data_IF_570411381815
#
_entry.id   IF_570411381815
#
_cell.length_a   1.000
_cell.length_b   1.000
_cell.length_c   1.000
_cell.angle_alpha   90.00
_cell.angle_beta   90.00
_cell.angle_gamma   90.00
#
_symmetry.space_group_name_H-M   'P 1'
#
loop_
_entity.id
_entity.type
_entity.pdbx_description
1 polymer ?
#
# COMPACT_ATOMS: atom_id res chain seq x y z
N UNK A 1 -8.33 -25.99 -14.87
CA UNK A 1 -9.30 -24.85 -13.91
C UNK A 1 -8.27 -24.41 -13.18
N UNK A 2 -7.53 -22.88 -12.73
CA UNK A 2 -6.22 -22.96 -11.91
C UNK A 2 -7.19 -22.88 -10.37
N UNK A 3 -6.85 -23.08 -9.48
CA UNK A 3 -6.99 -23.05 -8.16
C UNK A 3 -7.35 -21.82 -7.81
N UNK A 4 -8.46 -21.03 -7.22
CA UNK A 4 -8.74 -19.49 -6.54
C UNK A 4 -7.92 -19.35 -5.28
N UNK A 5 -6.93 -18.93 -4.86
CA UNK A 5 -6.72 -18.78 -2.99
C UNK A 5 -7.02 -17.43 -2.80
N UNK A 6 -8.19 -16.53 -1.65
CA UNK A 6 -8.23 -15.55 -2.00
C UNK A 6 -7.30 -15.58 0.04
N UNK A 7 -6.62 -14.08 -0.17
CA UNK A 7 -5.93 -13.78 1.20
C UNK A 7 -6.38 -12.65 1.58
N UNK A 8 -6.22 -12.50 2.78
CA UNK A 8 -6.43 -11.11 3.51
C UNK A 8 -5.40 -11.17 4.68
N UNK A 9 -3.78 -10.13 4.53
CA UNK A 9 -2.81 -10.37 5.52
C UNK A 9 -3.14 -9.46 7.08
N UNK A 10 -3.33 -9.76 8.28
CA UNK A 10 -3.06 -9.44 9.16
C UNK A 10 -1.82 -8.91 9.50
N UNK A 11 -1.78 -7.89 9.87
CA UNK A 11 -0.09 -7.81 10.35
C UNK A 11 1.14 -8.13 9.10
N UNK A 12 0.52 -7.60 8.15
CA UNK A 12 1.17 -7.49 6.59
C UNK A 12 2.84 -7.32 6.09
N UNK A 13 3.26 -6.61 7.36
CA UNK A 13 4.60 -6.48 6.92
C UNK A 13 4.17 -5.93 5.94
N UNK A 14 5.40 -6.28 5.07
CA UNK A 14 6.26 -6.06 3.29
C UNK A 14 5.05 -6.62 2.70
N UNK A 15 4.20 -7.67 3.17
CA UNK A 15 3.36 -8.61 2.60
C UNK A 15 4.24 -9.83 1.87
N UNK A 16 5.36 -10.32 2.82
CA UNK A 16 5.82 -11.62 2.30
C UNK A 16 4.99 -13.10 1.75
N UNK A 17 3.61 -12.97 2.83
CA UNK A 17 2.42 -13.77 2.65
C UNK A 17 2.24 -13.73 0.81
N UNK A 18 1.87 -13.17 0.48
CA UNK A 18 1.26 -12.54 -1.01
C UNK A 18 2.23 -12.61 -1.68
N UNK A 19 3.41 -12.27 -1.51
CA UNK A 19 4.43 -12.97 -2.15
C UNK A 19 4.83 -14.05 -2.88
N UNK A 20 5.16 -14.75 -1.62
CA UNK A 20 4.95 -16.08 -1.60
C UNK A 20 4.17 -17.03 -2.21
N UNK A 21 2.91 -16.79 -1.92
CA UNK A 21 1.71 -17.33 -2.83
C UNK A 21 1.98 -16.92 -4.20
N UNK A 22 1.69 -15.79 -4.28
CA UNK A 22 2.13 -15.74 -6.06
C UNK A 22 2.98 -16.91 -6.56
N UNK A 23 4.05 -17.08 -6.26
CA UNK A 23 5.17 -17.73 -6.75
C UNK A 23 5.70 -18.94 -6.42
N UNK A 24 4.33 -19.74 -5.48
CA UNK A 24 4.55 -20.86 -5.11
C UNK A 24 4.23 -22.32 -6.07
N UNK A 25 3.43 -21.74 -6.91
CA UNK A 25 2.81 -22.27 -7.76
C UNK A 25 2.04 -21.60 -8.84
N UNK A 26 2.65 -21.39 -10.32
CA UNK A 26 2.20 -21.09 -11.19
C UNK A 26 0.53 -21.53 -11.90
N UNK A 27 0.23 -22.38 -11.57
CA UNK A 27 -1.39 -22.71 -11.72
C UNK A 27 -2.41 -22.31 -10.65
N UNK A 28 -1.94 -21.98 -9.59
CA UNK A 28 -2.64 -20.99 -8.59
C UNK A 28 -3.26 -19.55 -8.89
N UNK A 29 -3.78 -19.62 -9.11
CA UNK A 29 -4.17 -17.80 -8.79
C UNK A 29 -4.59 -17.40 -7.16
N UNK A 30 -3.98 -16.32 -7.02
CA UNK A 30 -3.67 -15.28 -5.88
C UNK A 30 -4.67 -14.02 -6.16
N UNK A 31 -5.43 -13.78 -5.23
CA UNK A 31 -6.59 -12.68 -5.35
C UNK A 31 -6.35 -12.35 -3.68
N UNK A 32 -5.52 -10.94 -3.88
CA UNK A 32 -5.31 -10.25 -2.06
C UNK A 32 -6.86 -9.33 -2.26
N UNK A 33 -7.24 -9.52 -0.72
CA UNK A 33 -8.36 -9.06 -0.16
C UNK A 33 -8.46 -7.79 0.28
N UNK A 34 -7.29 -7.76 0.66
CA UNK A 34 -6.47 -6.56 1.60
C UNK A 34 -5.54 -6.90 2.47
N UNK A 35 -5.18 -5.95 3.13
CA UNK A 35 -4.26 -6.04 4.06
C UNK A 35 -4.67 -5.09 5.29
N UNK A 36 -3.56 -5.29 6.82
CA UNK A 36 -4.00 -4.55 7.85
C UNK A 36 -2.21 -4.43 8.47
N UNK A 37 -2.09 -3.06 8.29
CA UNK A 37 -1.10 -3.16 9.26
C UNK A 37 -1.12 -1.73 9.57
N UNK A 38 -0.41 -1.77 10.64
CA UNK A 38 -0.16 0.08 10.81
C UNK A 38 1.36 0.63 11.21
N UNK A 39 2.70 0.12 10.74
CA UNK A 39 3.45 0.70 10.75
C UNK A 39 3.79 1.29 9.43
N UNK A 40 4.29 2.38 9.34
CA UNK A 40 4.58 3.54 7.86
C UNK A 40 5.01 3.00 6.88
N UNK A 41 6.52 2.52 7.44
CA UNK A 41 7.17 2.35 6.61
C UNK A 41 7.08 0.62 5.59
N UNK A 42 6.32 -0.23 7.07
CA UNK A 42 6.41 -0.99 6.37
C UNK A 42 5.01 -1.02 5.38
N UNK A 43 3.75 -0.22 5.40
CA UNK A 43 2.86 0.25 4.67
C UNK A 43 3.60 0.62 3.34
N UNK A 44 3.99 1.46 3.42
CA UNK A 44 4.65 2.12 1.77
C UNK A 44 5.63 1.50 1.15
N UNK A 45 6.46 0.54 1.94
CA UNK A 45 6.95 -0.71 1.27
C UNK A 45 5.90 -1.65 0.85
N UNK A 46 5.37 -2.28 1.30
CA UNK A 46 3.93 -2.97 0.89
C UNK A 46 3.72 -2.75 -0.53
N UNK A 47 3.03 -1.42 -0.39
CA UNK A 47 2.32 -0.61 -0.87
C UNK A 47 3.24 -0.37 -2.85
N UNK A 48 4.69 -0.25 -2.43
CA UNK A 48 5.56 0.22 -3.45
C UNK A 48 5.75 -1.63 -4.06
N UNK A 49 6.17 -2.94 -3.31
CA UNK A 49 6.15 -3.94 -3.77
C UNK A 49 5.45 -4.73 -4.70
N UNK A 50 3.83 -4.49 -4.08
CA UNK A 50 2.27 -5.04 -4.70
C UNK A 50 1.50 -4.38 -5.51
N UNK A 51 1.67 -2.85 -5.60
CA UNK A 51 1.09 -2.08 -6.65
C UNK A 51 2.12 -1.00 -7.37
N UNK A 52 3.25 -0.85 -6.76
CA UNK A 52 4.21 -0.08 -7.72
C UNK A 52 4.25 1.83 -7.12
N UNK A 53 5.57 1.91 -7.78
CA UNK A 53 5.50 3.39 -7.03
C UNK A 53 4.56 4.43 -7.72
N UNK A 54 3.79 5.23 -6.61
CA UNK A 54 3.67 6.39 -6.97
C UNK A 54 4.22 7.92 -6.82
N UNK A 55 3.80 8.66 -7.89
CA UNK A 55 4.63 10.37 -7.61
C UNK A 55 3.68 11.11 -6.98
N UNK A 56 4.55 11.86 -5.88
CA UNK A 56 4.15 12.51 -4.27
C UNK A 56 2.67 13.20 -4.47
N UNK A 57 2.27 13.75 -3.60
CA UNK A 57 0.81 14.55 -3.51
C UNK A 57 0.94 16.12 -3.90
N UNK A 58 0.47 16.51 -5.09
CA UNK A 58 0.95 18.04 -5.15
C UNK A 58 -0.02 18.74 -5.05
N UNK A 59 -1.07 18.31 -5.03
CA UNK A 59 -2.71 18.93 -5.17
C UNK A 59 -3.07 19.45 -3.78
N UNK A 60 -2.76 18.61 -2.72
CA UNK A 60 -3.17 18.85 -1.27
C UNK A 60 -1.84 19.56 -0.97
N UNK A 61 -2.72 20.94 0.29
CA UNK A 61 -1.80 21.42 1.30
C UNK A 61 -1.44 20.64 2.28
N UNK A 62 -0.41 21.28 2.47
CA UNK A 62 0.10 19.92 4.17
C UNK A 62 -0.59 19.80 4.94
N UNK A 63 -1.34 20.47 5.40
CA UNK A 63 -2.68 20.59 6.10
C UNK A 63 -3.54 19.63 5.92
N UNK A 64 -4.16 19.52 4.76
CA UNK A 64 -5.46 19.09 4.37
C UNK A 64 -4.42 17.30 4.45
N UNK A 65 -3.25 17.23 4.25
CA UNK A 65 -2.78 15.59 3.85
C UNK A 65 -2.61 15.45 5.25
N UNK A 66 -1.89 16.36 6.42
CA UNK A 66 -1.65 15.91 7.68
C UNK A 66 -3.33 15.91 8.28
N UNK A 67 -4.36 16.06 7.78
CA UNK A 67 -5.54 16.11 8.91
C UNK A 67 -6.55 14.30 8.43
N UNK A 68 -6.20 14.40 7.69
CA UNK A 68 -6.78 12.84 6.64
C UNK A 68 -5.57 11.95 7.17
N UNK A 69 -4.49 12.16 7.48
CA UNK A 69 -3.66 10.89 8.12
C UNK A 69 -3.76 10.59 9.45
N UNK A 70 -4.01 11.79 10.14
CA UNK A 70 -4.06 11.99 11.69
C UNK A 70 -5.46 11.03 12.10
N UNK A 71 -6.98 11.23 11.27
CA UNK A 71 -7.77 10.02 11.45
C UNK A 71 -7.63 8.84 11.11
N UNK A 72 -6.01 8.69 11.27
CA UNK A 72 -6.12 7.09 11.25
C UNK A 72 -5.34 6.90 12.11
N UNK A 73 -5.18 5.50 12.79
CA UNK A 73 -3.80 5.14 13.60
C UNK A 73 -2.30 4.11 13.22
N UNK A 74 -1.83 5.00 12.90
CA UNK A 74 -0.24 4.81 12.38
C UNK A 74 0.55 4.93 13.19
N UNK A 75 1.68 3.81 13.02
CA UNK A 75 2.97 3.90 13.80
C UNK A 75 4.61 4.46 13.10
N UNK A 76 5.32 4.82 13.86
CA UNK A 76 6.51 5.16 12.88
C UNK A 76 7.49 4.40 13.83
N UNK A 77 7.30 3.35 14.76
CA UNK A 77 8.17 2.40 15.25
C UNK A 77 7.81 1.05 15.62
N UNK A 78 6.47 0.83 14.76
CA UNK A 78 5.58 -0.42 14.69
C UNK A 78 5.17 -1.04 15.96
N UNK A 79 4.76 -0.17 16.95
CA UNK A 79 4.62 -0.27 18.61
C UNK A 79 3.58 0.35 19.13
N UNK A 80 3.79 1.64 18.67
CA UNK A 80 2.88 3.03 19.38
C UNK A 80 2.27 3.79 18.64
N UNK A 81 1.36 4.11 18.50
CA UNK A 81 0.83 5.00 17.22
C UNK A 81 1.12 6.27 17.42
N UNK A 82 1.61 6.95 16.54
CA UNK A 82 1.98 8.13 16.68
C UNK A 82 1.03 9.58 17.30
N UNK A 83 2.10 10.25 17.72
CA UNK A 83 1.00 11.68 18.09
C UNK A 83 -0.17 12.36 16.85
N UNK A 84 -1.22 13.06 17.54
CA UNK A 84 -1.95 13.56 17.14
C UNK A 84 -1.33 15.12 15.94
N UNK A 85 -0.15 15.08 16.09
CA UNK A 85 0.67 16.41 15.43
C UNK A 85 1.56 15.73 14.70
N UNK A 86 1.67 14.45 14.81
CA UNK A 86 2.98 13.47 14.16
C UNK A 86 2.89 14.23 12.32
N UNK A 87 1.70 13.78 11.43
CA UNK A 87 1.72 14.30 10.02
C UNK A 87 2.33 15.90 9.91
N UNK A 88 1.37 16.83 10.58
CA UNK A 88 2.11 18.30 10.74
C UNK A 88 3.73 18.28 10.98
N UNK A 89 4.36 17.62 11.82
CA UNK A 89 5.72 17.87 11.95
C UNK A 89 6.88 17.60 10.93
N UNK A 90 6.24 16.38 10.51
CA UNK A 90 7.25 16.13 9.37
C UNK A 90 7.26 17.26 8.17
N UNK A 91 8.85 16.55 7.19
CA UNK A 91 9.08 17.71 6.12
C UNK A 91 7.87 17.78 5.11
N UNK A 92 7.49 18.46 4.48
CA UNK A 92 6.52 18.48 3.46
C UNK A 92 6.88 17.87 2.37
N UNK A 93 7.73 17.74 2.13
CA UNK A 93 8.20 16.62 0.88
C UNK A 93 8.37 14.87 0.99
N UNK A 94 8.72 15.01 2.49
CA UNK A 94 8.00 13.73 3.06
C UNK A 94 6.96 13.06 3.25
N UNK A 95 6.20 14.06 3.63
CA UNK A 95 4.78 14.43 3.76
C UNK A 95 4.32 14.01 2.41
N UNK A 96 4.70 14.43 1.27
CA UNK A 96 3.90 14.50 0.11
C UNK A 96 4.13 13.01 -0.69
N UNK A 97 5.64 12.85 -0.05
CA UNK A 97 6.33 11.21 -0.88
C UNK A 97 5.35 10.18 -0.14
N UNK A 98 5.27 10.28 1.20
CA UNK A 98 4.50 9.02 2.01
C UNK A 98 2.70 8.62 1.75
N UNK A 99 2.06 9.77 2.09
CA UNK A 99 0.82 10.39 1.68
C UNK A 99 -0.17 9.31 0.77
N UNK A 100 0.40 9.29 -0.42
CA UNK A 100 -0.13 8.65 -1.36
C UNK A 100 -0.54 7.09 -1.10
N UNK A 101 0.76 6.62 -0.55
CA UNK A 101 0.64 4.88 -0.09
C UNK A 101 0.22 5.04 0.99
N UNK A 102 -0.08 5.40 2.60
CA UNK A 102 -0.43 5.41 3.45
C UNK A 102 -2.41 5.81 3.07
N UNK A 103 -2.60 6.47 2.62
CA UNK A 103 -4.06 6.58 2.23
C UNK A 103 -4.86 6.15 1.06
N UNK A 104 -3.82 5.52 0.00
CA UNK A 104 -4.63 4.41 -0.60
C UNK A 104 -4.46 3.07 0.52
N UNK A 105 -3.57 2.47 1.17
CA UNK A 105 -3.93 1.86 1.80
C UNK A 105 -5.17 1.53 2.66
N UNK A 106 -5.65 2.63 3.35
CA UNK A 106 -6.59 2.60 3.87
C UNK A 106 -8.14 3.10 3.26
N UNK A 107 -8.04 3.65 1.87
CA UNK A 107 -8.90 4.19 1.57
C UNK A 107 -8.83 3.20 -0.15
N UNK A 108 -9.97 2.53 0.02
CA UNK A 108 -9.96 1.67 -1.88
C UNK A 108 -10.36 3.06 -2.78
N UNK A 109 -11.19 3.83 -3.23
CA UNK A 109 -11.38 4.76 -3.67
C UNK A 109 -10.39 5.47 -4.38
N UNK A 110 -9.50 5.63 -3.38
CA UNK A 110 -8.38 6.51 -3.30
C UNK A 110 -7.14 5.86 -3.89
N UNK A 111 -7.20 4.47 -3.75
CA UNK A 111 -6.33 3.18 -4.33
C UNK A 111 -6.65 2.90 -5.30
N UNK A 112 -8.09 3.26 -5.85
CA UNK A 112 -8.39 2.73 -7.49
C UNK A 112 -8.25 3.43 -8.37
N UNK A 113 -8.14 4.92 -7.73
CA UNK A 113 -7.92 6.16 -8.71
C UNK A 113 -6.23 6.06 -8.84
N UNK A 114 -5.76 6.00 -7.97
CA UNK A 114 -4.08 6.50 -8.20
C UNK A 114 -2.78 5.10 -8.98
N UNK A 115 -4.29 3.55 -8.70
CA UNK A 115 -3.58 2.20 -9.31
C UNK A 115 -4.44 1.87 -10.39
N UNK A 116 -5.15 2.42 -11.21
CA UNK A 116 -5.45 2.52 -12.87
C UNK A 116 -6.06 0.93 -12.88
N UNK A 117 -7.13 0.53 -12.64
CA UNK A 117 -7.57 -0.92 -12.77
C UNK A 117 -6.64 -1.62 -14.00
N UNK A 118 -6.41 -0.85 -15.20
CA UNK A 118 -5.54 -1.41 -16.22
C UNK A 118 -4.23 -1.58 -16.06
N UNK A 119 -3.61 -1.10 -15.37
CA UNK A 119 -2.17 -1.64 -15.45
C UNK A 119 -2.12 -2.87 -14.11
N UNK A 120 -2.84 -3.05 -12.86
CA UNK A 120 -2.86 -3.76 -12.38
C UNK A 120 -2.92 -5.26 -13.16
N UNK A 121 -3.52 -5.37 -14.38
CA UNK A 121 -3.36 -6.43 -15.47
C UNK A 121 -2.36 -6.45 -16.20
N UNK A 122 -1.80 -5.16 -16.66
CA UNK A 122 -0.73 -5.34 -17.79
C UNK A 122 0.38 -5.92 -17.24
N UNK A 123 0.40 -5.12 -15.64
CA UNK A 123 2.20 -5.37 -15.06
C UNK A 123 2.10 -7.02 -14.56
N UNK A 124 0.76 -7.89 -14.17
CA UNK A 124 0.99 -9.54 -14.14
C UNK A 124 0.78 -10.06 -15.23
N UNK A 125 0.66 -9.55 -16.00
CA UNK A 125 0.54 -9.81 -17.55
C UNK A 125 2.14 -9.79 -18.22
N UNK A 126 2.73 -8.69 -18.11
CA UNK A 126 4.09 -8.60 -18.39
C UNK A 126 5.23 -9.58 -17.40
N UNK A 127 5.16 -9.82 -16.21
CA UNK A 127 5.65 -10.26 -15.16
C UNK A 127 5.73 -12.03 -15.41
N UNK A 128 4.86 -12.45 -16.11
CA UNK A 128 5.00 -13.59 -17.18
C UNK A 128 5.66 -13.68 -18.16
N UNK A 129 6.21 -13.12 -18.48
CA UNK A 129 6.36 -13.16 -20.13
C UNK A 129 8.02 -13.00 -19.91
N UNK A 130 8.55 -12.82 -18.82
CA UNK A 130 10.32 -12.87 -18.44
C UNK A 130 10.67 -14.11 -18.05
N UNK A 131 10.09 -15.19 -18.19
CA UNK A 131 10.61 -16.33 -17.62
C UNK A 131 9.84 -17.71 -18.94
#
# INVERSE_FOLDING_TARGET
>A
MKKEIKIYELFSGLGSQLYALKRIDKNLKVKSLGACDFYIDAIVSYMIIHHGVLEPENTMSKQEMAEILNSFHFSSDSKNVVSANYFSKIKEEKLRGIFPYLYSFVNNEYLNSKYSKGEREREREREFYWH
#
